data_IF_590607597995
#
_entry.id   IF_590607597995
#
_cell.length_a   1.000
_cell.length_b   1.000
_cell.length_c   1.000
_cell.angle_alpha   90.00
_cell.angle_beta   90.00
_cell.angle_gamma   90.00
#
_symmetry.space_group_name_H-M   'P 1'
#
loop_
_entity.id
_entity.type
_entity.pdbx_description
1 polymer ?
#
# COMPACT_ATOMS: atom_id res chain seq x y z
N UNK A 1 2.85 10.90 14.84
CA UNK A 1 3.62 12.53 16.07
C UNK A 1 3.35 13.75 15.49
N UNK A 2 4.11 13.90 13.99
CA UNK A 2 4.31 15.42 13.82
C UNK A 2 3.19 16.18 12.95
N UNK A 3 1.94 15.01 13.72
CA UNK A 3 0.51 16.20 12.96
C UNK A 3 0.00 16.70 14.67
N UNK A 4 0.68 16.48 15.75
CA UNK A 4 0.32 16.77 17.03
C UNK A 4 0.95 18.22 17.38
N UNK A 5 -0.02 19.63 17.42
CA UNK A 5 0.50 20.57 18.00
C UNK A 5 1.42 20.71 18.83
N UNK A 6 1.36 20.00 19.84
CA UNK A 6 2.15 20.07 20.91
C UNK A 6 3.32 20.37 21.08
N UNK A 7 4.00 19.54 20.07
CA UNK A 7 5.45 19.70 19.83
C UNK A 7 6.07 20.79 19.43
N UNK A 8 5.12 22.11 18.85
CA UNK A 8 5.72 23.01 18.60
C UNK A 8 5.23 24.31 19.72
N UNK A 9 4.81 23.82 20.82
CA UNK A 9 4.73 24.52 22.13
C UNK A 9 3.33 24.91 22.28
N UNK A 10 2.53 24.35 21.68
CA UNK A 10 0.82 25.07 21.84
C UNK A 10 -0.32 23.35 21.88
N UNK A 11 -1.08 23.90 22.07
CA UNK A 11 -2.05 22.96 22.43
C UNK A 11 -3.77 23.47 22.32
N UNK A 12 -4.41 21.92 21.95
CA UNK A 12 -5.81 22.64 22.20
C UNK A 12 -6.23 21.97 23.07
N UNK A 13 -7.66 22.08 23.37
CA UNK A 13 -8.39 20.79 24.25
C UNK A 13 -9.83 21.00 23.78
N UNK A 14 -10.38 19.99 23.95
CA UNK A 14 -11.98 19.45 23.27
C UNK A 14 -13.00 20.16 24.23
N UNK A 15 -13.12 20.61 25.23
CA UNK A 15 -13.47 21.81 26.46
C UNK A 15 -13.67 22.91 25.54
N UNK A 16 -12.20 23.62 25.44
CA UNK A 16 -12.47 24.67 24.60
C UNK A 16 -11.75 24.74 23.89
N UNK A 17 -12.61 24.47 22.17
CA UNK A 17 -12.79 23.96 20.78
C UNK A 17 -12.11 25.61 20.12
N UNK A 18 -11.40 25.31 19.23
CA UNK A 18 -10.38 26.33 18.44
C UNK A 18 -9.75 27.40 18.92
N UNK A 19 -9.36 27.21 20.59
CA UNK A 19 -8.49 28.13 21.15
C UNK A 19 -7.09 27.25 21.14
N UNK A 20 -6.03 27.44 20.96
CA UNK A 20 -4.76 27.38 20.75
C UNK A 20 -4.48 28.30 21.99
N UNK A 21 -3.93 27.10 22.89
CA UNK A 21 -3.36 27.62 24.45
C UNK A 21 -1.76 27.61 24.04
N UNK A 22 -0.36 28.60 24.39
CA UNK A 22 0.70 28.43 24.54
C UNK A 22 0.94 27.85 25.90
N UNK A 23 1.96 26.97 25.67
CA UNK A 23 2.25 26.19 26.83
C UNK A 23 3.98 26.38 27.05
N UNK A 24 4.48 26.44 28.74
CA UNK A 24 5.70 26.96 29.15
C UNK A 24 6.57 25.60 29.07
N UNK A 25 6.60 24.77 28.44
CA UNK A 25 7.94 23.80 27.48
C UNK A 25 8.57 24.55 26.74
N UNK A 26 9.75 23.90 26.28
CA UNK A 26 10.78 24.20 25.34
C UNK A 26 9.75 23.79 24.19
N UNK A 27 9.83 23.68 22.99
CA UNK A 27 9.21 23.33 22.07
C UNK A 27 10.32 22.75 21.29
N UNK A 28 10.25 21.44 20.31
CA UNK A 28 10.89 20.66 20.03
C UNK A 28 11.20 21.47 18.50
N UNK A 29 10.13 22.26 17.87
CA UNK A 29 9.87 22.71 16.54
C UNK A 29 9.06 23.87 16.57
N UNK A 30 9.42 25.06 16.29
CA UNK A 30 8.95 25.97 15.96
C UNK A 30 7.16 26.05 15.25
N UNK A 31 6.43 27.22 15.69
CA UNK A 31 4.76 26.80 15.50
C UNK A 31 5.06 27.40 13.48
N UNK A 32 6.22 28.26 12.89
CA UNK A 32 6.38 27.74 11.27
C UNK A 32 6.56 26.99 11.06
N UNK A 33 7.60 26.05 11.69
CA UNK A 33 7.80 24.73 11.12
C UNK A 33 7.07 23.86 11.13
N UNK A 34 6.19 23.66 12.33
CA UNK A 34 5.08 23.28 12.03
C UNK A 34 4.03 23.37 11.11
N UNK A 35 3.99 24.50 11.04
CA UNK A 35 3.06 24.79 9.82
C UNK A 35 3.33 24.55 8.70
N UNK A 36 4.41 24.37 8.07
CA UNK A 36 5.39 24.11 6.99
C UNK A 36 5.29 22.61 6.98
N UNK A 37 5.28 21.92 7.84
CA UNK A 37 5.28 20.56 8.00
C UNK A 37 3.95 20.09 7.50
N UNK A 38 2.48 20.93 7.89
CA UNK A 38 1.12 20.10 7.75
C UNK A 38 1.50 20.39 6.22
N UNK A 39 1.34 21.87 5.88
CA UNK A 39 1.31 21.99 4.31
C UNK A 39 1.85 21.02 3.68
N UNK A 40 3.50 20.67 3.68
CA UNK A 40 4.03 19.55 3.23
C UNK A 40 3.32 18.26 3.31
N UNK A 41 2.77 17.48 4.68
CA UNK A 41 2.08 16.48 4.58
C UNK A 41 0.74 16.46 4.18
N UNK A 42 -0.06 17.34 4.29
CA UNK A 42 -1.01 17.92 3.31
C UNK A 42 -0.76 17.25 1.54
N UNK A 43 -0.12 18.15 1.17
CA UNK A 43 0.18 18.68 -0.45
C UNK A 43 0.81 17.15 -0.45
N UNK A 44 1.60 16.14 0.24
CA UNK A 44 1.75 14.52 -0.06
C UNK A 44 0.97 13.71 -0.88
N UNK A 45 1.06 13.70 -2.08
CA UNK A 45 0.26 12.66 -2.62
C UNK A 45 0.52 11.42 -2.48
N UNK A 46 1.77 11.12 -0.79
CA UNK A 46 1.91 9.99 -0.14
C UNK A 46 1.06 9.60 0.82
N UNK A 47 -0.11 10.39 0.80
CA UNK A 47 -1.60 9.43 1.66
C UNK A 47 -2.06 8.82 0.55
N UNK A 48 -1.68 7.40 0.70
CA UNK A 48 -1.70 6.04 0.48
C UNK A 48 -1.27 5.95 -0.69
N UNK A 49 0.21 5.79 -0.87
CA UNK A 49 1.33 4.98 -2.07
C UNK A 49 0.89 3.29 -1.41
N UNK A 50 0.00 3.01 -2.07
CA UNK A 50 -0.41 1.81 -0.76
C UNK A 50 0.61 0.55 -0.80
N UNK A 51 1.47 0.58 0.42
CA UNK A 51 1.91 -0.90 0.37
C UNK A 51 1.23 -1.70 -0.34
N UNK A 52 1.32 -2.08 -1.70
CA UNK A 52 1.38 -3.08 -2.53
C UNK A 52 1.96 -4.19 -1.94
N UNK A 53 1.58 -4.55 -0.93
CA UNK A 53 2.20 -6.22 0.01
C UNK A 53 2.58 -7.01 -1.27
N UNK A 54 2.80 -6.81 -2.20
CA UNK A 54 3.54 -7.64 -3.37
C UNK A 54 4.55 -8.46 -3.12
N UNK A 55 4.62 -10.06 -3.28
CA UNK A 55 5.93 -10.45 -3.18
C UNK A 55 6.40 -10.36 -4.35
N UNK A 56 7.96 -10.35 -4.72
CA UNK A 56 8.87 -10.58 -5.85
C UNK A 56 8.64 -11.58 -6.61
N UNK A 57 8.05 -13.02 -5.80
CA UNK A 57 7.57 -13.97 -6.85
C UNK A 57 6.25 -13.91 -7.65
N UNK A 58 5.58 -13.36 -6.70
CA UNK A 58 4.04 -13.27 -7.50
C UNK A 58 3.64 -11.08 -7.49
N UNK A 59 4.23 -10.34 -8.34
CA UNK A 59 4.10 -9.09 -8.59
C UNK A 59 2.85 -9.03 -8.81
N UNK A 60 2.22 -9.14 -9.81
CA UNK A 60 0.20 -8.64 -10.03
C UNK A 60 -0.34 -8.71 -8.95
N UNK A 61 -0.29 -9.27 -7.47
CA UNK A 61 -1.30 -9.69 -6.62
C UNK A 61 -0.93 -8.52 -5.51
N UNK A 62 -1.74 -7.75 -4.58
CA UNK A 62 -3.06 -8.02 -5.22
C UNK A 62 -4.06 -7.16 -6.06
N UNK A 63 -3.32 -6.17 -6.63
CA UNK A 63 -4.44 -5.55 -7.21
C UNK A 63 -4.70 -5.15 -8.68
N UNK A 64 -3.08 -5.81 -9.20
CA UNK A 64 -3.14 -5.63 -10.92
C UNK A 64 -3.85 -7.02 -11.96
N UNK A 65 -3.90 -8.04 -10.66
CA UNK A 65 -4.48 -9.32 -11.75
C UNK A 65 -5.60 -9.59 -11.36
N UNK A 66 -7.03 -9.31 -12.68
CA UNK A 66 -8.42 -9.60 -12.37
C UNK A 66 -8.89 -11.02 -13.29
N UNK A 67 -9.57 -11.30 -12.71
CA UNK A 67 -9.79 -12.67 -13.19
C UNK A 67 -10.81 -12.20 -14.54
N UNK A 68 -10.78 -12.59 -15.75
CA UNK A 68 -11.60 -12.23 -16.78
C UNK A 68 -13.19 -12.49 -16.80
N UNK A 69 -13.53 -13.91 -16.44
CA UNK A 69 -15.02 -14.81 -15.88
C UNK A 69 -15.84 -14.17 -14.47
N UNK A 70 -15.29 -13.17 -13.78
CA UNK A 70 -15.79 -12.48 -12.91
C UNK A 70 -15.30 -11.52 -12.37
N UNK A 71 -14.47 -10.96 -12.82
CA UNK A 71 -13.63 -9.63 -12.28
C UNK A 71 -13.64 -9.48 -10.93
N UNK A 72 -13.47 -10.83 -10.47
CA UNK A 72 -12.65 -10.74 -8.93
C UNK A 72 -11.28 -10.53 -9.32
N UNK A 73 -10.84 -10.26 -8.36
CA UNK A 73 -9.14 -10.10 -7.89
C UNK A 73 -8.73 -11.75 -7.51
N UNK A 74 -6.97 -12.04 -8.66
CA UNK A 74 -6.85 -13.24 -8.29
C UNK A 74 -6.03 -13.02 -7.03
N UNK A 75 -5.88 -14.37 -6.51
CA UNK A 75 -4.92 -14.70 -4.87
C UNK A 75 -3.79 -15.50 -5.53
N UNK A 76 -2.59 -14.95 -5.24
CA UNK A 76 -1.32 -15.99 -5.21
C UNK A 76 -0.91 -17.32 -3.94
N UNK A 77 -0.66 -18.31 -4.49
CA UNK A 77 -0.29 -19.70 -3.66
C UNK A 77 1.08 -19.81 -4.34
N UNK A 78 1.63 -20.52 -3.24
CA UNK A 78 3.09 -21.40 -3.51
C UNK A 78 2.69 -22.85 -3.54
N UNK A 79 2.96 -23.64 -3.69
CA UNK A 79 2.88 -25.34 -4.35
C UNK A 79 4.00 -26.17 -3.51
N UNK A 80 4.39 -26.21 -2.53
CA UNK A 80 5.67 -26.66 -1.96
C UNK A 80 6.03 -27.73 -2.89
N UNK A 81 5.00 -28.58 -3.15
CA UNK A 81 5.80 -29.92 -3.69
C UNK A 81 6.17 -29.79 -5.26
N UNK A 82 5.75 -28.88 -5.61
CA UNK A 82 5.71 -28.50 -7.51
C UNK A 82 6.47 -28.04 -7.39
N UNK A 83 7.40 -27.04 -6.15
CA UNK A 83 7.28 -25.79 -6.25
C UNK A 83 7.69 -25.00 -7.24
N UNK A 84 6.24 -24.06 -7.57
CA UNK A 84 5.13 -23.34 -8.11
C UNK A 84 4.58 -22.10 -7.56
N UNK A 85 4.95 -20.80 -8.27
CA UNK A 85 4.07 -19.94 -7.79
C UNK A 85 2.61 -19.80 -8.56
N UNK A 86 1.51 -19.67 -8.37
CA UNK A 86 0.68 -19.71 -9.41
C UNK A 86 -0.62 -18.39 -8.63
N UNK A 87 -1.67 -18.34 -9.91
CA UNK A 87 -2.38 -17.36 -8.99
C UNK A 87 -3.72 -18.19 -9.08
N UNK A 88 -4.66 -17.72 -8.78
CA UNK A 88 -5.97 -18.49 -8.22
C UNK A 88 -7.36 -17.72 -7.74
N UNK A 89 -8.37 -17.54 -8.70
CA UNK A 89 -9.32 -16.71 -8.42
C UNK A 89 -10.31 -17.58 -7.28
N UNK A 90 -10.48 -16.66 -6.26
CA UNK A 90 -11.24 -17.16 -5.17
C UNK A 90 -12.37 -17.48 -5.33
N UNK A 91 -13.60 -17.03 -6.16
CA UNK A 91 -14.68 -17.11 -7.13
C UNK A 91 -14.80 -18.31 -8.12
N UNK A 92 -14.47 -17.92 -9.14
CA UNK A 92 -14.29 -19.60 -9.95
C UNK A 92 -13.04 -20.26 -10.09
N UNK A 93 -12.57 -20.62 -8.80
CA UNK A 93 -11.65 -21.43 -9.36
C UNK A 93 -10.29 -21.97 -10.23
N UNK A 94 -10.61 -20.58 -10.87
CA UNK A 94 -9.28 -20.66 -12.00
C UNK A 94 -7.96 -20.41 -11.55
N UNK A 95 -6.99 -20.79 -12.03
CA UNK A 95 -5.38 -20.69 -12.13
C UNK A 95 -4.71 -20.88 -13.17
N UNK A 96 -3.68 -19.57 -12.84
CA UNK A 96 -2.68 -19.72 -14.24
C UNK A 96 -1.23 -19.61 -13.49
N UNK A 97 -0.36 -20.22 -13.82
CA UNK A 97 0.76 -19.97 -13.21
C UNK A 97 1.69 -18.94 -13.59
N UNK A 98 2.11 -18.52 -12.44
CA UNK A 98 2.86 -17.09 -12.49
C UNK A 98 3.82 -17.22 -13.32
N UNK A 99 4.46 -18.02 -13.29
CA UNK A 99 6.37 -18.13 -14.37
C UNK A 99 6.01 -19.26 -15.24
N UNK A 100 6.32 -19.50 -16.66
CA UNK A 100 6.53 -20.18 -17.15
C UNK A 100 7.44 -21.51 -17.13
N UNK A 101 7.24 -22.74 -17.43
CA UNK A 101 8.06 -24.10 -17.14
C UNK A 101 8.43 -24.42 -18.91
N UNK A 102 8.57 -25.41 -18.58
CA UNK A 102 9.49 -26.43 -19.81
C UNK A 102 8.01 -27.00 -20.20
N UNK A 103 7.31 -27.40 -19.43
CA UNK A 103 6.01 -28.15 -19.60
C UNK A 103 4.98 -27.15 -20.03
N UNK A 104 5.30 -25.88 -19.63
CA UNK A 104 4.03 -24.79 -19.70
C UNK A 104 3.53 -25.03 -21.30
N UNK A 105 2.30 -25.12 -21.87
CA UNK A 105 1.73 -24.64 -23.41
C UNK A 105 1.77 -23.63 -23.43
N UNK A 106 2.12 -22.23 -22.45
CA UNK A 106 1.52 -20.60 -23.09
C UNK A 106 2.42 -20.06 -21.58
N UNK A 107 3.18 -18.95 -22.10
CA UNK A 107 3.81 -18.22 -21.09
C UNK A 107 2.74 -17.88 -19.67
N UNK A 108 3.89 -18.05 -18.57
CA UNK A 108 3.01 -17.79 -17.20
C UNK A 108 3.09 -16.27 -17.20
N UNK A 109 2.07 -15.92 -16.14
CA UNK A 109 1.41 -14.22 -16.23
C UNK A 109 2.37 -13.11 -15.96
N UNK A 110 3.17 -13.53 -15.12
CA UNK A 110 4.67 -12.52 -15.04
C UNK A 110 5.33 -12.04 -15.97
N UNK A 111 5.79 -13.28 -17.08
CA UNK A 111 6.26 -13.12 -18.31
C UNK A 111 5.03 -12.60 -19.39
N UNK A 112 4.04 -13.03 -19.57
CA UNK A 112 3.36 -12.26 -20.31
C UNK A 112 3.21 -10.55 -20.20
N UNK A 113 3.34 -10.07 -18.70
CA UNK A 113 2.53 -8.56 -18.53
C UNK A 113 4.05 -7.99 -18.64
N UNK A 114 5.12 -8.78 -18.80
CA UNK A 114 6.42 -7.93 -18.93
C UNK A 114 6.90 -7.90 -20.36
N UNK A 115 5.97 -8.34 -21.73
CA UNK A 115 6.13 -8.54 -23.30
C UNK A 115 5.12 -7.03 -23.34
N UNK A 116 3.95 -6.78 -22.43
CA UNK A 116 3.30 -5.79 -22.49
C UNK A 116 3.44 -4.34 -22.90
#
# INVERSE_FOLDING_TARGET
>A
MWSKLFYSGYFTNSLVPRVEIKVHWEPIITRKEYDLLQDRLSNSNQIGIPKINGKTSTPLVPTFLICDDCDNTMTSYFNKRKDIYYYKCGKCNKTANANTKTKSLNDGLNQQFAKR
#
